data_IF_308991448471
#
_entry.id   IF_308991448471
#
_cell.length_a   1.000
_cell.length_b   1.000
_cell.length_c   1.000
_cell.angle_alpha   90.00
_cell.angle_beta   90.00
_cell.angle_gamma   90.00
#
_symmetry.space_group_name_H-M   'P 1'
#
loop_
_entity.id
_entity.type
_entity.pdbx_description
1 polymer ?
#
# COMPACT_ATOMS: atom_id res chain seq x y z
N UNK A 1 -12.41 -3.47 -20.37
CA UNK A 1 -13.32 -2.36 -20.79
C UNK A 1 -14.37 -2.63 -20.85
N UNK A 2 -15.65 -1.83 -20.52
CA UNK A 2 -16.52 -2.06 -21.01
C UNK A 2 -17.09 -1.87 -21.93
N UNK A 3 -17.60 -2.74 -22.85
CA UNK A 3 -18.51 -2.45 -24.11
C UNK A 3 -19.34 -1.94 -23.97
N UNK A 4 -19.50 -1.00 -24.97
CA UNK A 4 -21.04 0.06 -24.85
C UNK A 4 -22.12 -0.67 -25.91
N UNK A 5 -22.89 -0.69 -25.31
CA UNK A 5 -23.70 -1.97 -25.88
C UNK A 5 -25.19 -1.33 -26.72
N UNK A 6 -25.76 -2.20 -27.82
CA UNK A 6 -26.12 -2.12 -28.95
C UNK A 6 -27.78 -1.85 -28.61
N UNK A 7 -27.83 -2.84 -27.69
CA UNK A 7 -29.33 -3.66 -27.34
C UNK A 7 -29.83 -1.77 -26.79
N UNK A 8 -31.15 -1.93 -28.04
CA UNK A 8 -32.16 -0.67 -28.16
C UNK A 8 -31.89 0.28 -29.03
N UNK A 9 -30.93 0.52 -29.98
CA UNK A 9 -30.17 1.38 -30.70
C UNK A 9 -30.35 0.75 -31.90
N UNK A 10 -31.74 1.67 -32.30
CA UNK A 10 -32.36 1.43 -33.74
C UNK A 10 -32.09 1.98 -34.93
N UNK A 11 -31.04 3.08 -34.97
CA UNK A 11 -30.44 4.43 -36.00
C UNK A 11 -29.42 3.61 -36.43
N UNK A 12 -29.36 2.73 -37.44
CA UNK A 12 -28.13 1.93 -38.14
C UNK A 12 -26.94 2.77 -37.96
N UNK A 13 -26.95 3.81 -37.92
CA UNK A 13 -25.33 4.60 -38.16
C UNK A 13 -25.29 5.33 -36.61
N UNK A 14 -26.00 4.72 -35.71
CA UNK A 14 -25.61 4.96 -34.81
C UNK A 14 -25.32 3.95 -33.73
N UNK A 15 -25.49 2.52 -34.36
CA UNK A 15 -24.81 1.27 -34.41
C UNK A 15 -23.60 1.20 -34.56
N UNK A 16 -23.37 1.34 -36.01
CA UNK A 16 -22.24 1.77 -36.82
C UNK A 16 -21.18 2.45 -35.63
N UNK A 17 -21.25 3.61 -35.34
CA UNK A 17 -20.73 4.58 -34.09
C UNK A 17 -20.26 3.82 -32.92
N UNK A 18 -21.17 3.04 -32.46
CA UNK A 18 -20.98 2.23 -31.05
C UNK A 18 -20.39 1.01 -31.70
N UNK A 19 -20.16 0.67 -32.69
CA UNK A 19 -19.43 -1.01 -32.81
C UNK A 19 -18.09 -0.05 -33.11
N UNK A 20 -17.75 0.84 -34.20
CA UNK A 20 -16.85 1.39 -34.34
C UNK A 20 -15.79 2.12 -32.57
N UNK A 21 -16.56 2.59 -31.72
CA UNK A 21 -15.81 3.07 -30.48
C UNK A 21 -15.60 1.63 -29.62
N UNK A 22 -16.47 0.34 -29.95
CA UNK A 22 -15.88 -0.66 -28.99
C UNK A 22 -14.80 -1.02 -29.30
N UNK A 23 -14.73 -1.30 -30.86
CA UNK A 23 -13.42 -1.68 -31.57
C UNK A 23 -11.95 -0.99 -31.15
N UNK A 24 -12.31 0.17 -31.50
CA UNK A 24 -10.86 1.52 -31.14
C UNK A 24 -10.71 1.12 -30.00
N UNK A 25 -11.77 1.15 -28.49
CA UNK A 25 -11.32 0.77 -26.86
C UNK A 25 -11.11 -0.73 -27.03
N UNK A 26 -11.14 -1.74 -27.66
CA UNK A 26 -10.44 -2.86 -27.79
C UNK A 26 -9.27 -3.06 -28.48
N UNK A 27 -8.94 -2.07 -28.89
CA UNK A 27 -7.33 -2.12 -29.72
C UNK A 27 -7.69 -3.19 -31.16
N UNK A 28 -8.59 -3.20 -31.48
CA UNK A 28 -8.81 -3.87 -33.29
C UNK A 28 -9.62 -3.27 -34.12
N UNK A 29 -9.37 -2.16 -34.42
CA UNK A 29 -9.56 -1.13 -35.33
C UNK A 29 -9.60 -1.74 -37.10
N UNK A 30 -10.35 -1.37 -37.86
CA UNK A 30 -10.67 -2.15 -38.93
C UNK A 30 -10.21 -1.53 -40.49
N UNK A 31 -10.90 0.35 -40.03
CA UNK A 31 -10.87 0.89 -40.77
C UNK A 31 -9.90 2.04 -40.84
N UNK A 32 -9.96 1.88 -39.80
CA UNK A 32 -8.55 3.22 -38.70
C UNK A 32 -7.60 2.82 -38.22
N UNK A 33 -6.13 3.57 -38.27
CA UNK A 33 -5.16 3.34 -37.50
C UNK A 33 -5.13 3.19 -35.95
N UNK A 34 -6.08 3.22 -35.68
CA UNK A 34 -6.27 2.56 -34.07
C UNK A 34 -5.78 3.91 -33.05
N UNK A 35 -6.04 5.04 -33.53
CA UNK A 35 -5.75 6.02 -32.88
C UNK A 35 -6.90 6.63 -32.15
N UNK A 36 -7.28 6.94 -31.14
CA UNK A 36 -8.63 7.08 -29.87
C UNK A 36 -8.56 8.79 -30.12
N UNK A 37 -8.79 9.09 -30.96
CA UNK A 37 -9.42 10.58 -31.33
C UNK A 37 -10.79 10.47 -32.49
N UNK A 38 -11.61 12.01 -32.34
CA UNK A 38 -12.82 11.40 -33.35
C UNK A 38 -12.83 11.37 -34.66
N UNK A 39 -11.52 12.11 -35.08
CA UNK A 39 -11.25 11.69 -36.41
C UNK A 39 -11.04 10.46 -37.11
N UNK A 40 -10.20 9.39 -36.26
CA UNK A 40 -9.92 8.36 -36.55
C UNK A 40 -11.62 7.57 -35.68
N UNK A 41 -12.24 7.72 -35.09
CA UNK A 41 -13.36 7.22 -34.82
C UNK A 41 -14.08 7.77 -35.69
N UNK A 42 -14.63 8.64 -37.01
CA UNK A 42 -15.63 8.76 -37.80
C UNK A 42 -15.33 7.69 -39.20
N UNK A 43 -13.49 7.51 -39.14
CA UNK A 43 -13.01 6.48 -40.31
C UNK A 43 -13.36 5.34 -40.33
N UNK A 44 -13.33 4.94 -38.84
CA UNK A 44 -13.52 3.60 -38.03
C UNK A 44 -15.29 2.95 -38.35
N UNK A 45 -15.97 4.38 -38.26
CA UNK A 45 -17.49 3.92 -38.27
C UNK A 45 -18.27 4.60 -39.46
N UNK A 46 -17.31 4.65 -40.66
CA UNK A 46 -17.45 5.20 -42.01
C UNK A 46 -18.42 6.61 -42.03
N UNK A 47 -18.60 6.98 -41.54
CA UNK A 47 -19.38 8.32 -41.39
C UNK A 47 -18.42 9.70 -41.40
N UNK A 48 -19.36 10.86 -41.82
CA UNK A 48 -18.67 11.76 -41.79
C UNK A 48 -18.29 12.56 -40.52
N UNK A 49 -16.88 13.18 -40.30
CA UNK A 49 -16.94 13.93 -38.71
C UNK A 49 -17.95 14.70 -38.44
N UNK A 50 -18.37 15.61 -39.56
CA UNK A 50 -19.93 16.66 -39.42
C UNK A 50 -20.86 15.75 -38.27
N UNK A 51 -21.29 14.07 -38.31
CA UNK A 51 -22.34 13.30 -37.79
C UNK A 51 -21.65 13.14 -36.23
N UNK A 52 -20.79 13.50 -36.39
CA UNK A 52 -20.09 13.22 -34.52
C UNK A 52 -20.20 14.40 -34.07
N UNK A 53 -20.23 15.56 -34.64
CA UNK A 53 -19.72 17.32 -33.52
C UNK A 53 -21.07 17.84 -33.80
N UNK A 54 -22.01 17.28 -34.81
CA UNK A 54 -23.83 18.27 -34.64
C UNK A 54 -24.43 17.47 -34.78
N UNK A 55 -24.91 15.73 -34.70
CA UNK A 55 -25.85 14.54 -34.78
C UNK A 55 -25.79 13.47 -33.76
N UNK A 56 -24.35 13.49 -33.40
CA UNK A 56 -23.78 12.26 -32.21
C UNK A 56 -23.29 12.61 -31.28
N UNK A 57 -23.52 14.23 -30.87
CA UNK A 57 -22.65 14.44 -29.99
C UNK A 57 -22.49 13.63 -28.35
N UNK A 58 -23.57 13.16 -28.18
CA UNK A 58 -23.82 12.12 -26.95
C UNK A 58 -22.13 10.64 -27.12
N UNK A 59 -22.67 10.38 -28.11
CA UNK A 59 -21.63 9.58 -28.40
C UNK A 59 -20.09 9.69 -28.31
N UNK A 60 -19.80 10.93 -28.91
CA UNK A 60 -18.58 11.69 -29.13
C UNK A 60 -17.77 11.87 -27.92
N UNK A 61 -18.90 12.66 -26.79
CA UNK A 61 -18.65 12.96 -25.68
C UNK A 61 -18.20 11.41 -24.93
N UNK A 62 -19.05 10.24 -25.00
CA UNK A 62 -19.10 9.26 -24.01
C UNK A 62 -18.00 8.68 -24.74
N UNK A 63 -17.77 8.03 -25.83
CA UNK A 63 -16.16 7.80 -26.54
C UNK A 63 -14.98 8.99 -25.51
N UNK A 64 -14.95 9.75 -25.65
CA UNK A 64 -13.81 10.98 -25.05
C UNK A 64 -14.01 10.58 -23.07
N UNK A 65 -15.50 10.52 -22.53
CA UNK A 65 -15.71 10.05 -21.16
C UNK A 65 -14.66 8.58 -21.19
N UNK A 66 -14.45 7.64 -22.05
CA UNK A 66 -14.11 6.30 -21.67
C UNK A 66 -12.57 6.26 -21.89
N UNK A 67 -12.34 7.09 -22.95
CA UNK A 67 -10.66 7.16 -22.66
C UNK A 67 -9.92 8.14 -21.85
N UNK A 68 -10.83 9.24 -21.21
CA UNK A 68 -10.33 9.48 -19.94
C UNK A 68 -10.21 8.36 -18.93
N UNK A 69 -11.51 8.14 -18.66
CA UNK A 69 -11.36 6.66 -17.52
C UNK A 69 -10.32 5.88 -17.97
N UNK A 70 -10.43 5.20 -19.10
CA UNK A 70 -8.89 3.97 -19.55
C UNK A 70 -7.70 4.86 -18.78
N UNK A 71 -7.48 6.06 -19.18
CA UNK A 71 -6.45 7.33 -18.44
C UNK A 71 -6.29 7.09 -17.00
N UNK A 72 -6.95 7.69 -16.67
CA UNK A 72 -7.31 7.94 -14.99
C UNK A 72 -7.00 6.33 -14.39
N UNK A 73 -7.66 5.42 -14.74
CA UNK A 73 -7.79 3.70 -13.74
C UNK A 73 -6.13 3.55 -14.08
N UNK A 74 -5.46 3.60 -15.21
CA UNK A 74 -3.76 3.10 -15.73
C UNK A 74 -3.22 4.08 -14.71
N UNK A 75 -3.29 5.12 -14.77
CA UNK A 75 -2.44 6.18 -13.53
C UNK A 75 -2.93 5.65 -12.51
N UNK A 76 -4.18 5.24 -11.73
CA UNK A 76 -4.47 5.04 -11.02
C UNK A 76 -3.29 3.77 -10.24
N UNK A 77 -3.52 2.73 -11.28
CA UNK A 77 -3.46 1.29 -11.17
C UNK A 77 -1.21 1.65 -10.79
N UNK A 78 -0.88 2.15 -11.61
CA UNK A 78 0.80 2.70 -11.34
C UNK A 78 1.14 3.22 -9.98
N UNK A 79 0.12 4.25 -9.35
CA UNK A 79 0.13 4.88 -8.38
C UNK A 79 -0.06 3.96 -7.64
N UNK A 80 -1.52 3.35 -7.34
CA UNK A 80 -1.61 2.05 -6.50
C UNK A 80 -0.28 0.85 -6.22
N UNK A 81 0.56 0.80 -7.44
CA UNK A 81 1.70 -0.30 -7.19
C UNK A 81 3.21 0.64 -6.87
N UNK A 82 3.27 2.16 -6.89
CA UNK A 82 4.54 2.71 -6.31
C UNK A 82 4.12 2.80 -4.88
N UNK A 83 2.72 3.14 -4.46
CA UNK A 83 2.18 3.26 -2.85
C UNK A 83 2.56 1.71 -2.34
N UNK A 84 2.60 0.45 -2.87
CA UNK A 84 2.26 -0.70 -2.44
C UNK A 84 3.57 -0.77 -2.00
N UNK A 85 4.96 -0.86 -3.18
CA UNK A 85 6.13 -0.97 -2.92
C UNK A 85 7.13 -0.49 -1.27
N UNK A 86 6.09 1.60 -1.75
CA UNK A 86 6.75 2.22 -0.71
C UNK A 86 6.07 1.91 1.11
N UNK A 87 4.77 1.15 0.96
CA UNK A 87 4.69 1.01 2.25
C UNK A 87 4.91 -0.12 2.95
N UNK A 88 5.36 -1.00 1.28
CA UNK A 88 6.21 -2.32 2.04
C UNK A 88 7.64 -2.28 2.20
N UNK A 89 8.63 -1.51 1.95
CA UNK A 89 9.77 -0.47 2.59
C UNK A 89 9.37 -0.05 4.11
N UNK A 90 8.35 0.19 4.18
CA UNK A 90 7.96 1.16 5.56
C UNK A 90 8.22 0.13 6.55
N UNK A 91 7.34 -0.98 6.20
CA UNK A 91 6.72 -1.86 6.81
C UNK A 91 7.97 -2.62 7.15
N UNK A 92 9.15 -3.09 6.08
CA UNK A 92 10.45 -3.85 6.49
C UNK A 92 11.07 -2.97 7.70
N UNK A 93 11.13 -1.60 7.25
CA UNK A 93 12.35 -0.52 8.35
C UNK A 93 11.20 -0.42 9.44
N UNK A 94 10.06 -0.49 10.00
CA UNK A 94 9.29 -0.59 11.35
C UNK A 94 9.61 -1.89 11.69
N UNK A 95 9.50 -3.21 10.64
CA UNK A 95 10.25 -4.01 11.52
C UNK A 95 11.69 -4.33 12.40
N UNK A 96 12.34 -4.13 11.31
CA UNK A 96 14.10 -3.79 11.49
C UNK A 96 13.80 -2.97 13.15
N UNK A 97 13.50 -1.96 12.85
CA UNK A 97 12.95 -0.92 14.47
C UNK A 97 12.74 -1.94 15.52
N UNK A 98 11.86 -2.33 15.31
CA UNK A 98 10.87 -3.17 16.27
C UNK A 98 11.59 -4.27 17.06
N UNK A 99 12.40 -5.02 16.50
CA UNK A 99 13.84 -6.30 16.31
C UNK A 99 14.84 -5.09 16.94
N UNK A 100 14.87 -4.31 16.72
CA UNK A 100 16.86 -3.39 17.26
C UNK A 100 15.93 -3.30 18.71
N UNK A 101 15.07 -2.63 18.92
CA UNK A 101 14.28 -2.20 20.23
C UNK A 101 14.43 -3.53 21.46
N UNK A 102 13.55 -4.64 20.85
CA UNK A 102 13.44 -6.02 21.46
C UNK A 102 14.96 -6.54 21.95
N UNK A 103 16.13 -6.06 21.13
CA UNK A 103 17.38 -6.91 21.19
C UNK A 103 17.72 -5.79 22.54
N UNK A 104 17.36 -4.28 22.78
CA UNK A 104 17.71 -3.37 23.48
C UNK A 104 17.60 -4.02 25.07
N UNK A 105 15.80 -3.89 24.95
CA UNK A 105 15.33 -4.51 26.02
C UNK A 105 15.95 -5.30 26.71
N UNK A 106 16.52 -6.44 25.39
CA UNK A 106 17.16 -7.86 26.27
C UNK A 106 18.40 -7.94 27.17
N UNK A 107 18.86 -6.80 26.52
CA UNK A 107 20.54 -6.39 26.85
C UNK A 107 19.91 -5.68 28.07
N UNK A 108 19.15 -4.37 28.41
CA UNK A 108 18.82 -4.13 29.88
C UNK A 108 18.49 -4.91 30.74
N UNK A 109 17.24 -5.58 30.47
CA UNK A 109 16.98 -6.89 31.18
C UNK A 109 17.80 -7.40 31.91
N UNK A 110 18.97 -8.00 31.00
CA UNK A 110 20.32 -8.80 31.28
C UNK A 110 20.94 -8.00 32.70
N UNK A 111 21.25 -6.83 31.96
CA UNK A 111 22.46 -5.92 32.90
C UNK A 111 21.84 -5.63 33.89
N UNK A 112 20.25 -5.55 34.25
CA UNK A 112 19.38 -5.40 35.80
C UNK A 112 19.20 -6.32 36.31
N UNK A 113 19.25 -7.26 35.52
CA UNK A 113 19.35 -8.95 36.80
C UNK A 113 20.32 -9.00 37.29
N UNK A 114 21.50 -8.83 36.61
CA UNK A 114 23.15 -8.69 37.19
C UNK A 114 23.11 -7.61 38.31
N UNK A 115 22.88 -6.83 38.05
CA UNK A 115 22.95 -5.78 39.30
C UNK A 115 21.81 -5.88 40.43
N UNK A 116 20.49 -6.75 40.26
CA UNK A 116 19.85 -6.91 41.41
C UNK A 116 20.73 -7.80 41.73
N UNK A 117 21.21 -9.22 41.06
CA UNK A 117 21.74 -10.23 42.26
C UNK A 117 22.69 -9.89 42.66
N UNK A 118 23.73 -8.25 42.22
CA UNK A 118 24.81 -8.16 42.96
C UNK A 118 24.58 -7.42 44.49
N UNK A 119 23.69 -6.75 44.18
CA UNK A 119 23.19 -5.85 45.27
C UNK A 119 22.63 -6.66 46.64
N UNK A 120 21.75 -8.29 45.84
CA UNK A 120 21.19 -8.71 46.97
C UNK A 120 22.61 -9.47 47.54
N UNK A 121 23.52 -9.57 47.31
CA UNK A 121 24.86 -10.38 47.15
C UNK A 121 25.55 -9.37 48.36
N UNK A 122 25.28 -8.09 47.95
CA UNK A 122 26.22 -6.85 49.29
C UNK A 122 25.26 -6.94 50.09
N UNK A 123 23.69 -7.06 50.11
CA UNK A 123 22.78 -6.62 51.29
C UNK A 123 22.90 -8.26 52.48
N UNK A 124 23.02 -9.39 51.96
CA UNK A 124 23.38 -10.37 52.35
C UNK A 124 24.50 -10.54 53.19
N UNK A 125 25.84 -10.11 52.42
CA UNK A 125 27.00 -9.56 52.91
C UNK A 125 27.56 -8.88 54.43
N UNK A 126 26.29 -7.79 53.71
CA UNK A 126 26.63 -6.39 55.27
C UNK A 126 25.58 -6.92 56.28
N UNK A 127 24.53 -7.62 56.07
CA UNK A 127 23.72 -8.32 57.54
C UNK A 127 24.65 -9.72 58.00
N UNK A 128 25.24 -10.21 57.34
CA UNK A 128 26.19 -11.03 58.02
C UNK A 128 27.20 -9.87 58.67
N UNK A 129 27.95 -9.36 58.54
CA UNK A 129 29.33 -8.48 58.93
C UNK A 129 27.97 -7.60 60.41
N UNK A 130 26.80 -7.61 60.27
CA UNK A 130 26.12 -7.11 61.70
C UNK A 130 25.92 -8.27 62.38
N UNK A 131 26.04 -9.44 62.07
CA UNK A 131 25.58 -10.12 63.24
C UNK A 131 26.62 -10.29 64.35
N UNK A 132 26.97 -9.30 65.22
CA UNK A 132 27.27 -9.34 66.60
C UNK A 132 27.48 -10.91 67.62
N UNK A 133 28.80 -11.63 67.37
CA UNK A 133 28.91 -12.62 67.93
C UNK A 133 29.21 -12.40 69.50
N UNK A 134 29.19 -12.69 70.30
CA UNK A 134 28.49 -12.41 72.20
C UNK A 134 29.88 -13.24 72.37
N UNK A 135 30.97 -12.82 72.67
CA UNK A 135 32.34 -13.13 73.38
C UNK A 135 31.70 -13.97 74.61
N UNK A 136 32.25 -15.55 74.63
CA UNK A 136 32.12 -16.28 76.26
C UNK A 136 32.86 -15.30 76.80
N UNK A 137 32.24 -14.74 77.86
CA UNK A 137 32.82 -13.97 79.39
C UNK A 137 33.43 -15.18 80.10
N UNK A 138 34.79 -14.90 79.92
CA UNK A 138 35.58 -16.36 80.70
C UNK A 138 35.15 -15.60 82.03
N UNK A 139 35.06 -17.04 83.23
CA UNK A 139 34.63 -16.95 84.40
C UNK A 139 35.61 -16.22 84.99
N UNK A 140 35.79 -15.23 85.91
CA UNK A 140 36.40 -14.68 86.50
C UNK A 140 36.41 -15.41 88.21
N UNK A 141 37.97 -15.83 88.41
CA UNK A 141 37.85 -16.51 89.68
C UNK A 141 38.26 -15.51 90.85
N UNK A 142 37.17 -16.13 91.85
CA UNK A 142 36.42 -14.99 93.23
C UNK A 142 37.61 -15.51 94.55
N UNK A 143 38.12 -15.06 94.79
CA UNK A 143 39.37 -14.74 96.03
C UNK A 143 39.25 -16.22 96.82
#
# INVERSE_FOLDING_TARGET
>A
MNALSLAGETDPVRRDIIAAINRLLAGTPRRSRGRLNISQLAVEADVKRWRLTHQHTDLKDRFQAEITHAETKQAAIIRSADDYEDLKRKHADLNRHCRDLERRLAVYAAALNQLALENAALTDRDADAAKVRTLPRGRRPIP
#
